data_IF_802457713254
#
_entry.id   IF_802457713254
#
_cell.length_a   1.000
_cell.length_b   1.000
_cell.length_c   1.000
_cell.angle_alpha   90.00
_cell.angle_beta   90.00
_cell.angle_gamma   90.00
#
_symmetry.space_group_name_H-M   'P 1'
#
loop_
_entity.id
_entity.type
_entity.pdbx_description
1 polymer ?
#
# COMPACT_ATOMS: atom_id res chain seq x y z
N UNK A 1 -20.86 10.15 1.08
CA UNK A 1 -21.02 8.37 0.85
C UNK A 1 -20.52 7.37 1.25
N UNK A 2 -21.15 6.78 2.39
CA UNK A 2 -20.45 5.37 3.24
C UNK A 2 -20.15 4.74 2.27
N UNK A 3 -18.35 4.90 1.90
CA UNK A 3 -17.92 3.40 0.77
C UNK A 3 -18.53 2.46 1.47
N UNK A 4 -18.91 1.08 0.64
CA UNK A 4 -19.94 -0.23 1.09
C UNK A 4 -18.78 -0.93 1.14
N UNK A 5 -19.13 -1.80 2.63
CA UNK A 5 -17.80 -2.45 2.91
C UNK A 5 -17.44 -3.31 1.88
N UNK A 6 -17.67 -4.23 0.96
CA UNK A 6 -17.26 -4.62 -0.16
C UNK A 6 -15.73 -4.19 -0.79
N UNK A 7 -16.15 -2.60 -0.92
CA UNK A 7 -15.42 -2.05 -1.50
C UNK A 7 -14.03 -1.57 -0.91
N UNK A 8 -14.44 -1.74 0.44
CA UNK A 8 -13.28 -1.91 1.36
C UNK A 8 -12.66 -2.72 1.57
N UNK A 9 -13.11 -3.75 1.45
CA UNK A 9 -12.32 -5.59 0.95
C UNK A 9 -11.67 -5.37 0.06
N UNK A 10 -12.48 -5.16 -0.84
CA UNK A 10 -11.65 -5.06 -2.39
C UNK A 10 -10.40 -4.16 -2.02
N UNK A 11 -10.58 -3.28 -2.32
CA UNK A 11 -9.63 -2.08 -1.55
C UNK A 11 -8.18 -2.85 -0.67
N UNK A 12 -8.52 -3.15 0.28
CA UNK A 12 -7.65 -4.18 1.37
C UNK A 12 -7.01 -5.18 0.69
N UNK A 13 -7.90 -6.17 0.08
CA UNK A 13 -7.26 -7.39 -0.84
C UNK A 13 -6.23 -6.80 -1.59
N UNK A 14 -6.69 -6.02 -2.69
CA UNK A 14 -6.08 -5.02 -3.47
C UNK A 14 -4.28 -4.64 -2.68
N UNK A 15 -4.56 -3.82 -2.21
CA UNK A 15 -3.32 -3.16 -1.53
C UNK A 15 -2.64 -4.14 -0.56
N UNK A 16 -3.20 -5.39 -0.38
CA UNK A 16 -2.33 -6.50 0.79
C UNK A 16 -1.35 -7.36 -0.35
N UNK A 17 -2.38 -7.42 -1.69
CA UNK A 17 -1.74 -8.46 -2.96
C UNK A 17 -0.53 -7.39 -3.71
N UNK A 18 -0.65 -6.31 -3.68
CA UNK A 18 0.18 -5.75 -4.49
C UNK A 18 1.39 -5.08 -3.64
N UNK A 19 1.29 -5.09 -2.38
CA UNK A 19 2.05 -4.67 -1.39
C UNK A 19 3.07 -5.86 -1.26
N UNK A 20 2.49 -7.55 -1.05
CA UNK A 20 3.46 -8.36 -1.46
C UNK A 20 4.33 -8.69 -2.68
N UNK A 21 3.59 -8.72 -3.68
CA UNK A 21 3.85 -8.79 -5.33
C UNK A 21 5.03 -7.60 -5.77
N UNK A 22 4.40 -6.02 -5.84
CA UNK A 22 4.49 -4.69 -6.18
C UNK A 22 4.94 -4.00 -5.11
N UNK A 23 5.73 -4.50 -3.94
CA UNK A 23 5.91 -3.36 -3.16
C UNK A 23 6.93 -2.40 -3.14
N UNK A 24 8.02 -3.33 -4.01
CA UNK A 24 9.12 -2.40 -4.40
C UNK A 24 8.81 -1.25 -5.29
N UNK A 25 7.49 -1.28 -5.95
CA UNK A 25 7.13 -0.46 -6.82
C UNK A 25 6.01 0.63 -6.30
N UNK A 26 5.81 0.60 -5.01
CA UNK A 26 5.01 1.16 -4.41
C UNK A 26 3.45 0.88 -5.06
N UNK A 27 2.96 0.28 -5.62
CA UNK A 27 1.67 0.96 -6.45
C UNK A 27 0.46 0.20 -5.20
N UNK A 28 0.95 -1.06 -4.23
CA UNK A 28 -0.28 -0.71 -2.87
C UNK A 28 -0.73 0.66 -2.60
N UNK A 29 0.24 1.45 -2.38
CA UNK A 29 0.18 2.91 -1.88
C UNK A 29 -0.85 4.22 -2.75
N UNK A 30 -0.75 3.78 -4.44
CA UNK A 30 -1.86 4.07 -5.26
C UNK A 30 -3.40 3.85 -4.89
N UNK A 31 -3.24 1.92 -4.63
CA UNK A 31 -4.81 1.78 -4.74
C UNK A 31 -5.73 2.28 -3.05
N UNK A 32 -4.68 3.07 -2.06
CA UNK A 32 -4.93 3.43 -0.84
C UNK A 32 -5.63 5.36 -1.15
N UNK A 33 -5.18 5.74 -2.44
CA UNK A 33 -4.99 7.23 -3.00
C UNK A 33 -4.85 7.56 -2.08
N UNK A 34 -2.82 7.21 -1.90
CA UNK A 34 -1.39 7.96 -1.76
C UNK A 34 -0.47 7.66 -2.09
N UNK A 35 -0.93 8.92 -3.33
CA UNK A 35 -0.18 9.51 -4.66
C UNK A 35 1.27 9.68 -4.26
N UNK A 36 1.57 10.44 -3.23
CA UNK A 36 2.87 11.33 -3.39
C UNK A 36 4.19 9.89 -2.64
N UNK A 37 2.95 9.08 -1.51
CA UNK A 37 4.56 8.11 -1.29
C UNK A 37 4.64 7.43 -2.25
N UNK A 38 3.79 7.24 -3.14
CA UNK A 38 3.81 5.60 -4.44
C UNK A 38 4.32 6.55 -5.43
N UNK A 39 4.59 7.61 -6.02
CA UNK A 39 5.51 8.22 -6.87
C UNK A 39 7.15 8.23 -5.71
N UNK A 40 7.22 8.69 -4.65
CA UNK A 40 8.73 8.67 -4.11
C UNK A 40 8.95 7.00 -4.22
N UNK A 41 8.35 6.17 -4.02
CA UNK A 41 8.84 4.31 -3.80
C UNK A 41 9.45 4.64 -5.67
N UNK A 42 8.12 4.81 -6.69
CA UNK A 42 8.19 3.99 -7.71
C UNK A 42 10.01 5.61 -8.76
N UNK A 43 10.16 6.20 -8.12
CA UNK A 43 10.98 7.23 -8.31
C UNK A 43 12.41 6.56 -7.75
N UNK A 44 11.91 5.86 -6.26
CA UNK A 44 13.27 5.22 -5.87
C UNK A 44 13.82 4.04 -6.55
N UNK A 45 12.50 3.29 -7.16
CA UNK A 45 13.21 2.19 -7.80
C UNK A 45 13.34 2.32 -9.22
N UNK A 46 13.33 3.14 -10.26
CA UNK A 46 13.02 3.19 -10.97
C UNK A 46 14.42 4.05 -11.45
N UNK A 47 14.72 5.21 -10.51
CA UNK A 47 16.01 5.90 -10.87
C UNK A 47 17.20 5.06 -10.36
N UNK A 48 17.17 4.20 -9.50
CA UNK A 48 18.08 3.33 -9.12
C UNK A 48 18.18 2.54 -9.74
N UNK A 49 17.63 2.07 -10.57
CA UNK A 49 17.30 1.04 -11.96
C UNK A 49 17.33 -0.61 -11.06
N UNK A 50 16.60 -0.33 -9.65
CA UNK A 50 16.02 -1.51 -9.05
C UNK A 50 17.01 -1.52 -8.07
N UNK A 51 18.34 -1.26 -7.78
CA UNK A 51 19.23 -1.74 -6.93
C UNK A 51 19.26 -1.16 -5.56
N UNK A 52 17.86 0.33 -5.17
CA UNK A 52 17.88 0.50 -4.16
C UNK A 52 16.08 -0.24 -3.73
N UNK A 53 15.61 -0.74 -4.36
CA UNK A 53 14.24 -1.34 -4.59
C UNK A 53 13.97 -2.25 -3.40
N UNK A 54 15.46 -2.94 -2.98
CA UNK A 54 14.95 -3.99 -1.43
C UNK A 54 14.36 -3.42 -0.62
N UNK A 55 14.71 -1.73 0.24
CA UNK A 55 14.74 -1.24 1.23
C UNK A 55 12.82 -1.32 0.97
N UNK A 56 12.48 -0.32 -0.19
CA UNK A 56 11.16 -0.87 -0.39
C UNK A 56 10.05 -1.76 -0.58
N UNK A 57 10.54 -2.53 -1.41
CA UNK A 57 10.47 -4.25 -1.35
C UNK A 57 9.93 -4.87 -0.04
N UNK A 58 10.99 -4.78 0.60
CA UNK A 58 10.77 -5.12 1.99
C UNK A 58 9.47 -4.20 2.70
N UNK A 59 9.46 -3.08 3.12
CA UNK A 59 8.30 -2.14 3.10
C UNK A 59 7.10 -2.58 2.68
N UNK A 60 7.23 -2.57 1.99
CA UNK A 60 6.03 -2.99 0.97
C UNK A 60 5.15 -4.82 1.20
N UNK A 61 5.94 -5.40 1.31
CA UNK A 61 5.63 -6.86 1.96
C UNK A 61 5.19 -6.93 3.12
N UNK A 62 6.31 -6.02 3.95
CA UNK A 62 5.50 -5.93 5.80
C UNK A 62 4.45 -5.16 5.66
N UNK A 63 4.38 -3.94 4.84
CA UNK A 63 2.96 -3.37 4.65
C UNK A 63 1.68 -4.39 4.04
N UNK A 64 2.05 -5.26 2.84
CA UNK A 64 1.50 -6.23 2.48
C UNK A 64 0.55 -6.97 3.47
N UNK A 65 1.13 -7.90 4.20
CA UNK A 65 1.14 -8.46 5.40
C UNK A 65 -0.07 -7.90 6.04
N UNK A 66 0.41 -7.04 6.90
CA UNK A 66 -0.35 -6.12 7.84
C UNK A 66 -2.02 -5.76 7.04
N UNK A 67 -1.96 -5.41 6.01
CA UNK A 67 -3.11 -4.98 5.27
C UNK A 67 -4.01 -6.05 5.24
N UNK A 68 -3.33 -7.35 5.01
CA UNK A 68 -4.36 -8.34 4.82
C UNK A 68 -4.81 -9.44 6.03
N UNK A 69 -4.03 -8.77 7.22
CA UNK A 69 -4.19 -9.50 8.53
C UNK A 69 -4.86 -8.54 9.32
N UNK A 70 -5.58 -7.44 8.75
CA UNK A 70 -6.33 -6.17 9.26
C UNK A 70 -7.75 -6.68 9.42
N UNK A 71 -8.30 -6.19 10.28
CA UNK A 71 -10.25 -6.47 10.03
C UNK A 71 -10.20 -5.56 8.76
N UNK A 72 -11.47 -5.38 8.48
CA UNK A 72 -12.01 -4.36 7.18
C UNK A 72 -11.87 -3.11 8.04
N UNK A 73 -12.74 -3.23 9.31
CA UNK A 73 -13.10 -1.67 10.01
C UNK A 73 -11.33 -1.27 10.41
N UNK A 74 -10.88 -1.69 10.81
CA UNK A 74 -9.20 -1.56 11.60
C UNK A 74 -8.73 -0.64 10.17
N UNK A 75 -8.70 -1.62 9.17
CA UNK A 75 -8.03 -1.17 7.44
C UNK A 75 -8.56 0.27 7.61
N UNK A 76 -9.75 0.04 7.28
CA UNK A 76 -10.50 1.39 7.12
C UNK A 76 -10.48 2.66 7.65
N UNK A 77 -10.70 2.97 8.90
CA UNK A 77 -10.62 3.41 10.01
C UNK A 77 -8.80 4.36 9.91
N UNK A 78 -7.70 3.21 9.73
CA UNK A 78 -6.37 3.40 9.65
C UNK A 78 -5.84 3.99 8.42
N UNK A 79 -6.26 3.51 7.12
CA UNK A 79 -5.44 3.69 6.22
C UNK A 79 -6.41 4.27 4.96
N UNK A 80 -7.69 4.37 5.13
CA UNK A 80 -8.84 5.19 4.34
C UNK A 80 -9.06 6.54 5.11
N UNK A 81 -9.66 6.55 6.24
CA UNK A 81 -9.87 7.75 7.16
C UNK A 81 -9.03 8.21 7.95
N UNK A 82 -8.24 7.50 8.60
CA UNK A 82 -6.91 8.01 8.98
C UNK A 82 -5.84 8.41 8.20
N UNK A 83 -5.92 7.61 6.79
CA UNK A 83 -4.41 8.02 5.95
C UNK A 83 -3.78 7.90 6.43
N UNK A 84 -2.98 7.04 7.58
CA UNK A 84 -1.71 6.51 8.07
C UNK A 84 -0.29 6.48 6.73
N UNK A 85 0.67 7.15 7.00
CA UNK A 85 1.63 7.23 5.93
C UNK A 85 2.41 6.32 6.51
N UNK A 86 3.47 5.22 5.59
CA UNK A 86 4.10 5.02 6.23
C UNK A 86 5.65 4.73 5.18
N UNK A 87 6.25 6.11 5.40
CA UNK A 87 7.04 6.94 4.78
C UNK A 87 6.23 7.84 4.29
#
# INVERSE_FOLDING_TARGET
MAESASNIQGKKIAAGICGILLGALGIHKFILGKTVPGIIMLLISVLSLGFLSVIPGIIGLIEGIIYLVKSDEEFYNTYIVGKKNWF
#
